data_IF_461566996623
#
_entry.id   IF_461566996623
#
_cell.length_a   1.000
_cell.length_b   1.000
_cell.length_c   1.000
_cell.angle_alpha   90.00
_cell.angle_beta   90.00
_cell.angle_gamma   90.00
#
_symmetry.space_group_name_H-M   'P 1'
#
loop_
_entity.id
_entity.type
_entity.pdbx_description
1 polymer ?
#
# COMPACT_ATOMS: atom_id res chain seq x y z
N UNK A 1 19.33 -5.39 -3.64
CA UNK A 1 18.29 -4.96 -4.08
C UNK A 1 17.66 -4.10 -2.45
N UNK A 2 16.27 -3.67 -2.66
CA UNK A 2 15.77 -2.97 -1.62
C UNK A 2 15.32 -4.32 -0.61
N UNK A 3 14.59 -5.12 -1.21
CA UNK A 3 13.76 -6.82 -1.09
C UNK A 3 14.96 -7.74 0.14
N UNK A 4 16.40 -7.58 -0.47
CA UNK A 4 17.15 -8.43 0.22
C UNK A 4 17.79 -7.63 1.45
N UNK A 5 17.47 -6.27 1.98
CA UNK A 5 17.66 -5.45 3.16
C UNK A 5 16.55 -6.09 4.04
N UNK A 6 15.73 -6.22 3.28
CA UNK A 6 13.89 -5.65 4.21
C UNK A 6 14.17 -7.84 4.55
N UNK A 7 14.49 -8.59 4.04
CA UNK A 7 14.54 -9.91 3.91
C UNK A 7 15.73 -9.85 5.34
N UNK A 8 16.74 -9.33 5.02
CA UNK A 8 17.56 -9.84 6.32
C UNK A 8 16.91 -9.18 7.57
N UNK A 9 16.93 -7.98 7.79
CA UNK A 9 16.09 -7.41 8.82
C UNK A 9 14.90 -8.12 9.53
N UNK A 10 14.20 -8.66 8.98
CA UNK A 10 13.00 -9.31 8.89
C UNK A 10 13.10 -10.42 9.74
N UNK A 11 14.44 -11.10 9.13
CA UNK A 11 14.90 -12.17 10.44
C UNK A 11 15.16 -12.26 11.93
N UNK A 12 15.30 -11.11 12.18
CA UNK A 12 14.74 -10.56 13.27
C UNK A 12 14.05 -11.08 14.15
N UNK A 13 13.04 -11.37 13.94
CA UNK A 13 11.60 -11.65 14.54
C UNK A 13 10.69 -10.24 14.73
N UNK A 14 10.75 -9.15 13.70
CA UNK A 14 10.63 -7.59 14.43
C UNK A 14 9.75 -6.67 13.36
N UNK A 15 8.73 -6.00 13.79
CA UNK A 15 8.27 -5.19 12.70
C UNK A 15 9.10 -4.28 11.93
N UNK A 16 8.90 -4.07 10.87
CA UNK A 16 10.12 -2.87 10.10
C UNK A 16 9.21 -1.66 10.31
N UNK A 17 10.03 -0.44 10.67
CA UNK A 17 9.69 1.15 10.16
C UNK A 17 10.71 1.45 9.55
N UNK A 18 10.36 2.01 8.15
CA UNK A 18 10.97 3.05 7.22
C UNK A 18 10.77 4.08 8.03
N UNK A 19 11.96 4.78 8.88
CA UNK A 19 11.60 6.09 9.71
C UNK A 19 11.62 6.73 9.21
N UNK A 20 12.33 7.28 7.99
CA UNK A 20 12.88 8.27 7.05
C UNK A 20 13.20 7.92 5.59
N UNK A 21 12.11 8.36 4.57
CA UNK A 21 12.08 8.57 3.26
C UNK A 21 12.02 9.94 2.59
N UNK A 22 12.76 9.77 2.41
CA UNK A 22 12.98 11.42 1.73
C UNK A 22 14.17 11.12 0.01
N UNK A 23 13.46 10.82 -0.90
CA UNK A 23 13.53 10.99 -2.54
C UNK A 23 13.69 12.67 -2.81
N UNK A 24 14.72 13.16 -3.00
CA UNK A 24 14.90 14.86 -3.67
C UNK A 24 14.52 14.88 -5.15
N UNK A 25 13.95 16.07 -5.36
CA UNK A 25 13.09 16.02 -7.09
C UNK A 25 14.78 18.00 -7.37
N UNK A 26 15.79 17.56 -7.10
CA UNK A 26 16.48 18.95 -6.75
C UNK A 26 17.84 18.65 -7.83
N UNK A 27 17.57 17.68 -9.34
CA UNK A 27 18.20 17.82 -10.27
C UNK A 27 19.62 17.37 -10.41
N UNK A 28 19.58 16.54 -9.45
CA UNK A 28 21.39 16.14 -8.84
C UNK A 28 20.92 14.44 -9.88
N UNK A 29 22.37 14.35 -10.43
CA UNK A 29 22.46 13.57 -11.36
C UNK A 29 22.28 12.11 -9.94
N UNK A 30 21.68 11.02 -10.70
CA UNK A 30 21.36 10.01 -10.36
C UNK A 30 22.97 9.01 -10.76
N UNK A 31 23.69 8.53 -9.59
CA UNK A 31 24.43 8.42 -9.33
C UNK A 31 24.20 6.40 -8.67
N UNK A 32 25.35 5.36 -9.01
CA UNK A 32 24.88 4.21 -7.99
C UNK A 32 23.70 3.40 -8.37
N UNK A 33 22.45 3.78 -9.13
CA UNK A 33 21.29 3.42 -8.90
C UNK A 33 20.99 2.45 -10.34
N UNK A 34 20.17 1.80 -10.75
CA UNK A 34 19.48 1.00 -11.78
C UNK A 34 18.58 2.27 -13.10
N UNK A 35 18.33 3.25 -12.49
CA UNK A 35 18.46 4.58 -12.66
C UNK A 35 19.30 5.15 -13.51
N UNK A 36 19.07 6.03 -14.61
CA UNK A 36 19.82 7.07 -15.38
C UNK A 36 19.56 8.20 -15.26
N UNK A 37 19.51 9.28 -15.12
CA UNK A 37 19.49 10.81 -15.35
C UNK A 37 19.41 11.56 -14.30
N UNK A 38 18.57 12.17 -14.12
CA UNK A 38 18.75 13.47 -12.73
C UNK A 38 17.11 13.27 -12.46
N UNK A 39 17.91 13.39 -10.79
CA UNK A 39 16.50 13.39 -9.40
C UNK A 39 15.75 14.82 -9.61
N UNK A 40 14.90 15.05 -10.63
CA UNK A 40 13.33 15.42 -11.01
C UNK A 40 12.04 14.70 -10.18
N UNK A 41 11.16 15.97 -10.33
CA UNK A 41 9.83 15.72 -9.59
C UNK A 41 8.99 14.30 -10.24
N UNK A 42 9.91 13.62 -11.53
CA UNK A 42 8.73 12.76 -11.87
C UNK A 42 9.46 11.21 -11.30
N UNK A 43 11.13 11.42 -11.40
CA UNK A 43 11.86 10.54 -11.09
C UNK A 43 11.99 10.37 -9.56
N UNK A 44 11.50 11.19 -8.90
CA UNK A 44 11.14 11.40 -7.40
C UNK A 44 9.76 10.36 -7.03
N UNK A 45 9.14 10.09 -8.10
CA UNK A 45 7.35 9.56 -8.01
C UNK A 45 7.30 8.36 -8.50
N UNK A 46 8.43 8.24 -9.53
CA UNK A 46 8.67 6.94 -9.93
C UNK A 46 9.21 6.25 -8.78
N UNK A 47 10.27 6.36 -8.42
CA UNK A 47 11.04 5.85 -7.54
C UNK A 47 10.64 5.03 -6.14
N UNK A 48 9.91 6.32 -5.67
CA UNK A 48 8.83 6.42 -4.93
C UNK A 48 7.82 5.68 -4.58
N UNK A 49 6.51 5.50 -6.07
CA UNK A 49 6.05 4.57 -6.53
C UNK A 49 6.44 2.99 -6.46
N UNK A 50 7.60 2.83 -6.39
CA UNK A 50 8.33 1.57 -6.83
C UNK A 50 8.71 1.18 -5.47
N UNK A 51 9.48 1.94 -4.49
CA UNK A 51 9.42 1.59 -3.08
C UNK A 51 8.82 1.48 -2.30
N UNK A 52 7.47 2.00 -2.48
CA UNK A 52 6.07 1.92 -1.72
C UNK A 52 5.41 0.38 -2.02
N UNK A 53 5.89 -0.10 -3.51
CA UNK A 53 5.18 -1.27 -3.67
C UNK A 53 5.80 -2.07 -3.09
N UNK A 54 7.26 -1.77 -3.57
CA UNK A 54 8.43 -3.09 -2.12
C UNK A 54 7.62 -3.16 -1.41
N UNK A 55 7.90 -2.18 -0.29
CA UNK A 55 7.50 -2.44 1.37
C UNK A 55 6.12 -2.79 1.75
N UNK A 56 5.39 -2.47 0.45
CA UNK A 56 3.85 -3.22 1.19
C UNK A 56 3.85 -4.03 0.73
N UNK A 57 4.52 -4.76 -0.22
CA UNK A 57 4.92 -6.72 -1.14
C UNK A 57 5.34 -7.42 0.07
N UNK A 58 6.03 -5.89 1.15
CA UNK A 58 6.89 -7.45 1.90
C UNK A 58 6.72 -7.33 3.72
N UNK A 59 6.10 -8.58 4.25
CA UNK A 59 5.20 -8.67 5.15
C UNK A 59 5.72 -8.25 6.68
N UNK A 60 6.47 -7.96 6.68
CA UNK A 60 7.57 -7.26 7.57
C UNK A 60 7.58 -5.68 7.94
N UNK A 61 7.38 -5.16 6.72
CA UNK A 61 7.05 -4.31 6.77
C UNK A 61 6.08 -2.85 7.39
N UNK A 62 5.61 -3.02 7.94
CA UNK A 62 4.29 -1.84 8.80
C UNK A 62 4.10 -0.63 8.71
N UNK A 63 5.15 0.19 8.76
CA UNK A 63 5.30 1.56 8.60
C UNK A 63 6.04 1.89 7.63
N UNK A 64 5.97 3.25 7.13
CA UNK A 64 6.60 4.14 6.06
C UNK A 64 6.65 5.27 6.54
N UNK A 65 7.36 5.99 6.65
CA UNK A 65 7.34 7.82 7.15
C UNK A 65 8.37 8.36 6.49
N UNK A 66 7.48 9.69 5.43
CA UNK A 66 8.18 10.12 4.29
C UNK A 66 8.83 11.79 5.18
N UNK A 67 9.54 11.90 5.05
CA UNK A 67 10.35 13.26 5.55
C UNK A 67 11.15 14.13 4.54
N UNK A 68 9.98 15.38 3.78
CA UNK A 68 9.07 16.22 4.70
C UNK A 68 8.04 16.12 3.90
N UNK A 69 7.12 16.57 4.18
CA UNK A 69 5.89 16.63 3.68
C UNK A 69 6.00 17.52 2.56
N UNK A 70 6.80 19.16 2.55
CA UNK A 70 7.07 19.67 1.26
C UNK A 70 8.38 20.82 1.53
N UNK A 71 8.83 21.05 0.60
CA UNK A 71 9.85 22.12 -0.13
C UNK A 71 9.94 23.28 1.02
N UNK A 72 8.78 23.70 1.36
CA UNK A 72 9.15 24.89 2.57
C UNK A 72 9.19 24.08 3.72
N UNK A 73 10.84 23.97 4.16
CA UNK A 73 11.31 24.12 5.26
C UNK A 73 11.59 22.43 5.44
N UNK A 74 11.47 21.65 4.19
CA UNK A 74 12.27 20.34 4.50
C UNK A 74 14.12 20.57 4.39
N UNK A 75 14.61 19.28 5.23
CA UNK A 75 15.87 18.87 5.44
C UNK A 75 16.55 18.83 4.17
N UNK A 76 15.95 18.54 3.37
CA UNK A 76 17.02 18.34 1.87
C UNK A 76 16.24 19.26 0.80
N UNK A 77 16.74 19.95 -0.30
CA UNK A 77 16.29 20.19 -0.87
C UNK A 77 15.33 19.71 -1.98
N UNK A 78 14.25 19.88 -2.48
CA UNK A 78 13.53 18.90 -3.41
C UNK A 78 12.75 17.43 -2.63
N UNK A 79 12.90 17.43 -1.50
CA UNK A 79 12.78 16.18 -0.51
C UNK A 79 11.22 16.48 -0.27
N UNK A 80 10.78 17.21 -0.66
CA UNK A 80 8.94 17.72 -0.59
C UNK A 80 7.92 16.89 -1.34
N UNK A 81 6.89 15.97 -0.73
CA UNK A 81 5.65 15.73 -1.60
C UNK A 81 4.93 16.77 -1.85
N UNK A 82 5.09 18.23 -1.65
CA UNK A 82 4.46 19.24 -2.37
C UNK A 82 5.53 20.38 -2.56
N UNK A 83 5.40 21.12 -3.27
CA UNK A 83 6.52 22.58 -3.61
C UNK A 83 6.67 23.56 -2.41
N UNK A 84 7.32 24.13 -2.45
CA UNK A 84 7.19 25.45 -1.54
C UNK A 84 5.88 26.38 -1.45
N UNK A 85 5.09 26.02 -2.30
CA UNK A 85 3.70 26.68 -2.79
C UNK A 85 2.80 25.98 -2.10
N UNK A 86 2.84 24.44 -1.32
CA UNK A 86 2.29 23.70 -1.51
C UNK A 86 1.50 23.16 -2.21
N UNK A 87 1.60 23.19 -3.33
CA UNK A 87 1.34 22.79 -4.83
C UNK A 87 1.89 21.67 -5.03
N UNK A 88 0.83 20.24 -5.61
CA UNK A 88 1.15 19.09 -5.03
C UNK A 88 2.65 18.84 -6.42
N UNK A 89 4.00 17.87 -6.26
CA UNK A 89 4.70 17.00 -7.23
C UNK A 89 3.72 15.76 -7.44
N UNK A 90 4.13 15.35 -8.44
CA UNK A 90 3.57 14.13 -9.22
C UNK A 90 3.88 12.97 -8.13
N UNK A 91 4.66 12.87 -7.39
CA UNK A 91 4.82 11.85 -5.95
C UNK A 91 3.55 12.05 -5.17
N UNK A 92 2.95 12.97 -4.83
CA UNK A 92 2.06 12.98 -3.54
C UNK A 92 0.52 12.24 -4.80
N UNK A 93 0.49 12.87 -6.00
CA UNK A 93 -0.76 12.22 -6.53
C UNK A 93 -0.65 10.74 -7.00
N UNK A 94 0.74 10.20 -7.32
CA UNK A 94 1.32 8.74 -7.29
C UNK A 94 0.70 7.70 -5.90
N UNK A 95 1.32 8.20 -4.92
CA UNK A 95 1.47 8.00 -3.32
C UNK A 95 -0.10 7.65 -2.91
N UNK A 96 -0.90 9.00 -3.19
CA UNK A 96 -2.42 9.11 -2.52
C UNK A 96 -2.86 8.04 -3.97
N UNK A 97 -2.71 7.53 -4.94
CA UNK A 97 -2.98 6.54 -5.87
C UNK A 97 -3.58 5.45 -5.40
N UNK A 98 -2.21 4.75 -4.65
CA UNK A 98 -1.66 3.78 -3.98
C UNK A 98 -2.74 4.04 -3.45
N UNK A 99 -2.66 4.40 -1.66
CA UNK A 99 -2.97 4.04 -0.64
C UNK A 99 -4.37 4.40 -0.72
N UNK A 100 -5.11 5.04 -1.41
CA UNK A 100 -7.01 5.40 -1.49
C UNK A 100 -7.36 4.51 -2.71
N UNK A 101 -6.78 3.83 -3.29
CA UNK A 101 -7.36 3.96 -4.99
C UNK A 101 -7.23 1.99 -5.30
N UNK A 102 -5.79 2.30 -5.39
CA UNK A 102 -5.24 0.54 -5.78
C UNK A 102 -5.33 -0.22 -4.58
N UNK A 103 -4.76 0.24 -3.44
CA UNK A 103 -4.58 -0.72 -2.29
C UNK A 103 -6.19 -1.01 -1.74
N UNK A 104 -6.76 -1.06 -2.70
CA UNK A 104 -8.46 -1.02 -1.94
C UNK A 104 -9.27 -2.43 -2.86
N UNK A 105 -10.15 -2.91 -2.51
CA UNK A 105 -10.65 -4.01 -2.96
C UNK A 105 -12.47 -4.02 -2.88
N UNK A 106 -12.90 -3.80 -4.09
CA UNK A 106 -14.43 -3.87 -4.23
C UNK A 106 -14.88 -4.36 -5.06
N UNK A 107 -15.73 -5.66 -4.93
CA UNK A 107 -16.12 -6.55 -5.67
C UNK A 107 -17.35 -7.58 -5.92
N UNK A 108 -17.95 -7.66 -6.54
CA UNK A 108 -19.31 -7.92 -6.54
C UNK A 108 -19.10 -9.60 -7.19
N UNK A 109 -19.44 -10.62 -6.76
CA UNK A 109 -19.53 -12.17 -6.75
C UNK A 109 -20.92 -12.44 -6.87
N UNK A 110 -21.17 -13.81 -7.34
CA UNK A 110 -22.19 -14.80 -7.75
C UNK A 110 -21.42 -16.08 -7.30
N UNK A 111 -22.19 -16.56 -6.31
CA UNK A 111 -22.17 -17.90 -5.47
C UNK A 111 -22.33 -19.04 -6.00
N UNK A 112 -21.24 -20.00 -5.97
CA UNK A 112 -21.77 -21.32 -6.99
C UNK A 112 -23.15 -22.38 -6.50
N UNK A 113 -22.76 -23.31 -6.81
CA UNK A 113 -24.25 -24.22 -6.80
C UNK A 113 -24.17 -24.82 -4.95
N UNK A 114 -22.87 -24.77 -4.40
CA UNK A 114 -22.50 -25.13 -2.77
C UNK A 114 -23.02 -23.88 -1.90
N UNK A 115 -23.13 -22.67 -2.54
CA UNK A 115 -23.46 -21.11 -2.01
C UNK A 115 -22.19 -20.55 -1.49
N UNK A 116 -20.81 -21.15 -2.21
CA UNK A 116 -19.78 -20.65 -1.73
C UNK A 116 -18.96 -19.42 -3.16
N UNK A 117 -18.44 -18.26 -2.59
CA UNK A 117 -18.03 -17.80 -3.43
C UNK A 117 -16.62 -16.90 -2.84
N UNK A 118 -15.30 -16.79 -3.62
CA UNK A 118 -13.67 -16.32 -2.85
C UNK A 118 -13.58 -15.42 -4.10
N UNK A 119 -12.44 -14.56 -3.40
CA UNK A 119 -12.19 -13.16 -3.71
C UNK A 119 -10.67 -13.47 -3.30
N UNK A 120 -9.62 -12.10 -3.99
CA UNK A 120 -8.50 -11.95 -3.15
C UNK A 120 -8.44 -10.57 -2.91
N UNK A 121 -7.95 -9.94 -1.81
CA UNK A 121 -8.27 -8.39 -1.42
C UNK A 121 -7.14 -8.27 -0.79
N UNK A 122 -6.62 -7.00 0.12
CA UNK A 122 -5.75 -6.48 0.71
C UNK A 122 -6.01 -6.87 2.44
N UNK A 123 -5.16 -6.77 2.95
CA UNK A 123 -5.94 -6.94 4.45
C UNK A 123 -6.34 -6.08 5.19
N UNK A 124 -7.52 -5.92 6.03
CA UNK A 124 -8.29 -5.12 6.21
C UNK A 124 -9.54 -5.09 6.49
N UNK A 125 -10.37 -4.19 6.98
CA UNK A 125 -12.02 -4.04 7.39
C UNK A 125 -12.66 -3.99 5.91
N UNK A 126 -13.32 -4.66 5.40
CA UNK A 126 -14.79 -5.16 4.76
C UNK A 126 -16.13 -5.01 5.47
N UNK A 127 -16.42 -3.88 4.61
CA UNK A 127 -18.18 -4.55 4.65
C UNK A 127 -18.96 -5.42 3.48
N UNK A 128 -19.24 -6.38 4.20
CA UNK A 128 -19.86 -7.39 3.24
C UNK A 128 -21.39 -7.50 3.25
N UNK A 129 -21.78 -7.64 1.87
CA UNK A 129 -23.09 -7.32 1.59
C UNK A 129 -23.37 -8.98 1.12
N UNK A 130 -24.56 -9.44 1.32
CA UNK A 130 -25.10 -10.90 0.89
C UNK A 130 -26.55 -10.52 0.32
N UNK A 131 -26.73 -10.82 -1.05
CA UNK A 131 -28.53 -10.83 -1.28
C UNK A 131 -28.66 -12.36 -1.94
N UNK A 132 -30.09 -12.79 -1.28
CA UNK A 132 -30.60 -14.06 -1.95
C UNK A 132 -31.96 -13.82 -2.62
N UNK A 133 -32.43 -13.61 -3.59
CA UNK A 133 -33.34 -13.82 -3.82
C UNK A 133 -33.95 -11.96 -3.84
N UNK A 134 -34.65 -12.21 -2.51
CA UNK A 134 -34.58 -10.43 -2.12
C UNK A 134 -34.88 -10.19 -0.92
N UNK A 135 -33.79 -11.28 -0.73
CA UNK A 135 -33.55 -10.96 0.98
C UNK A 135 -32.16 -10.71 1.08
N UNK A 136 -31.65 -9.43 1.79
CA UNK A 136 -30.17 -8.61 2.21
C UNK A 136 -30.16 -8.42 3.30
N UNK A 137 -28.38 -8.90 3.51
CA UNK A 137 -28.06 -9.16 4.82
C UNK A 137 -26.51 -8.41 4.34
N UNK A 138 -25.96 -7.48 5.68
CA UNK A 138 -24.34 -6.62 5.10
C UNK A 138 -24.38 -6.84 6.79
N UNK A 139 -22.99 -6.77 7.04
CA UNK A 139 -22.13 -7.35 8.35
C UNK A 139 -20.66 -6.75 8.19
N UNK A 140 -20.34 -6.73 8.83
CA UNK A 140 -18.35 -6.01 9.10
C UNK A 140 -17.49 -7.29 8.86
N UNK A 141 -16.15 -7.42 8.19
CA UNK A 141 -15.15 -8.58 8.50
C UNK A 141 -14.03 -7.91 7.86
N UNK A 142 -13.03 -8.65 8.88
CA UNK A 142 -12.14 -8.32 9.09
C UNK A 142 -10.44 -9.26 8.30
N UNK A 143 -10.77 -9.02 7.00
CA UNK A 143 -9.28 -10.12 6.46
C UNK A 143 -7.94 -10.14 7.11
N UNK A 144 -7.86 -11.13 7.51
CA UNK A 144 -6.37 -10.97 7.97
C UNK A 144 -5.20 -11.29 6.68
N UNK A 145 -4.48 -11.11 7.39
CA UNK A 145 -2.50 -11.00 6.47
C UNK A 145 -2.58 -12.41 5.51
N UNK A 146 -1.98 -12.97 5.06
CA UNK A 146 -2.06 -14.22 3.92
C UNK A 146 -0.83 -15.22 4.76
N UNK A 147 -0.61 -14.79 5.96
CA UNK A 147 0.02 -15.86 7.03
C UNK A 147 -0.61 -16.61 7.45
N UNK A 148 -1.68 -16.31 8.13
CA UNK A 148 -2.80 -16.66 9.04
C UNK A 148 -3.10 -18.09 8.32
N UNK A 149 -3.84 -18.98 8.29
CA UNK A 149 -4.17 -20.33 8.13
C UNK A 149 -5.31 -19.90 7.31
N UNK A 150 -5.50 -20.58 6.03
CA UNK A 150 -7.11 -20.56 5.18
C UNK A 150 -8.14 -20.75 5.96
N UNK A 151 -7.78 -21.73 6.43
CA UNK A 151 -9.41 -22.01 7.37
C UNK A 151 -9.69 -21.00 8.52
N UNK A 152 -8.98 -19.89 9.39
CA UNK A 152 -9.35 -18.44 9.63
C UNK A 152 -9.77 -17.81 8.92
N UNK A 153 -9.15 -17.87 7.45
CA UNK A 153 -10.00 -17.04 6.14
C UNK A 153 -11.12 -17.76 5.74
N UNK A 154 -11.82 -18.74 5.76
CA UNK A 154 -13.09 -18.94 5.50
C UNK A 154 -13.76 -19.58 6.73
N UNK A 155 -15.12 -18.58 6.58
CA UNK A 155 -16.34 -18.56 7.28
C UNK A 155 -17.63 -19.12 6.62
N UNK A 156 -18.67 -19.00 7.53
CA UNK A 156 -20.22 -19.50 6.98
C UNK A 156 -20.81 -18.23 7.47
N UNK A 157 -21.87 -17.81 6.34
CA UNK A 157 -23.24 -16.78 6.57
C UNK A 157 -24.37 -17.55 6.67
N UNK A 158 -25.08 -17.61 7.87
CA UNK A 158 -26.40 -18.38 8.43
C UNK A 158 -27.55 -17.19 8.15
N UNK A 159 -27.98 -17.10 6.95
CA UNK A 159 -29.52 -16.37 6.69
C UNK A 159 -30.42 -17.21 7.54
N UNK A 160 -31.16 -16.19 8.63
CA UNK A 160 -32.47 -16.92 9.79
C UNK A 160 -33.21 -16.09 8.59
N UNK A 161 -34.43 -16.98 8.50
CA UNK A 161 -35.73 -16.73 7.70
C UNK A 161 -36.61 -15.79 8.55
#
# INVERSE_FOLDING_TARGET
SVVAILDHYATLGKDLHITEFTPTSAGAEIINSYHTGVWDEETQAEYAEEFYRICFAHPAVVAITWWDLSDNGSWLEGGGMLRRDMSPKPVYNRLKKLIHETWHTEETLTTDGEGRAAFRGFQGDYEVTVTVGTKKATFRYHLPSDDVPAAERTWTIHLQD
#
